data_IF_255195082871
#
_entry.id   IF_255195082871
#
_cell.length_a   1.000
_cell.length_b   1.000
_cell.length_c   1.000
_cell.angle_alpha   90.00
_cell.angle_beta   90.00
_cell.angle_gamma   90.00
#
_symmetry.space_group_name_H-M   'P 1'
#
loop_
_entity.id
_entity.type
_entity.pdbx_description
1 polymer ?
#
# COMPACT_ATOMS: atom_id res chain seq x y z
N UNK A 1 41.87 10.03 15.58
CA UNK A 1 41.40 9.67 16.52
C UNK A 1 39.60 10.57 16.73
N UNK A 2 38.63 9.89 16.55
CA UNK A 2 38.20 8.62 17.14
C UNK A 2 37.16 8.91 17.99
N UNK A 3 36.29 9.58 17.84
CA UNK A 3 35.70 9.71 19.02
C UNK A 3 33.78 8.64 19.00
N UNK A 4 34.05 7.90 19.53
CA UNK A 4 33.25 6.63 19.55
C UNK A 4 31.32 7.40 19.83
N UNK A 5 30.60 6.73 19.03
CA UNK A 5 29.08 6.63 18.85
C UNK A 5 28.73 5.79 19.95
N UNK A 6 28.51 6.24 21.02
CA UNK A 6 27.52 5.09 22.01
C UNK A 6 26.27 5.45 21.67
N UNK A 7 25.64 4.77 21.13
CA UNK A 7 24.06 4.58 21.48
C UNK A 7 23.94 3.85 22.55
N UNK A 8 23.30 4.10 23.98
CA UNK A 8 22.55 4.00 24.55
C UNK A 8 21.69 3.00 24.45
N UNK A 9 22.16 1.87 24.59
CA UNK A 9 20.63 0.82 24.29
C UNK A 9 19.81 0.10 25.57
N UNK A 10 19.71 0.89 26.77
CA UNK A 10 19.23 0.10 27.68
C UNK A 10 17.64 0.55 27.87
N UNK A 11 17.12 1.49 27.83
CA UNK A 11 16.06 2.85 28.29
C UNK A 11 15.74 3.16 27.06
N UNK A 12 15.64 2.78 25.68
CA UNK A 12 15.70 3.64 24.54
C UNK A 12 14.36 2.70 23.97
N UNK A 13 14.18 1.58 24.22
CA UNK A 13 13.56 0.62 23.29
C UNK A 13 12.06 0.64 24.12
N UNK A 14 11.65 1.29 24.57
CA UNK A 14 10.18 1.54 25.70
C UNK A 14 9.82 2.73 25.19
N UNK A 15 11.11 3.74 24.88
CA UNK A 15 10.61 5.48 24.58
C UNK A 15 10.03 5.17 22.97
N UNK A 16 11.02 4.31 22.05
CA UNK A 16 10.76 3.92 20.88
C UNK A 16 9.30 3.42 20.36
N UNK A 17 9.15 2.28 21.99
CA UNK A 17 8.02 1.73 21.48
C UNK A 17 6.41 2.14 21.75
N UNK A 18 6.52 3.42 22.89
CA UNK A 18 5.68 4.22 23.49
C UNK A 18 5.38 5.30 22.47
N UNK A 19 6.26 5.94 21.43
CA UNK A 19 6.34 6.64 20.55
C UNK A 19 5.84 6.04 19.21
N UNK A 20 5.86 5.17 18.77
CA UNK A 20 5.90 4.26 17.31
C UNK A 20 4.75 3.20 17.70
N UNK A 21 4.57 2.68 19.10
CA UNK A 21 3.20 1.91 19.50
C UNK A 21 1.94 2.31 18.55
N UNK A 22 1.40 3.96 18.78
CA UNK A 22 0.33 4.36 18.59
C UNK A 22 -0.24 4.47 16.82
N UNK A 23 1.27 4.92 16.44
CA UNK A 23 1.10 5.23 14.78
C UNK A 23 1.52 4.02 14.27
N UNK A 24 1.80 2.77 15.05
CA UNK A 24 1.77 1.13 13.99
C UNK A 24 0.17 0.76 14.31
N UNK A 25 -0.02 1.19 15.35
CA UNK A 25 -1.55 0.66 16.16
C UNK A 25 -2.63 1.35 15.00
N UNK A 26 -2.69 2.48 14.57
CA UNK A 26 -3.09 3.24 13.73
C UNK A 26 -2.89 3.02 12.33
N UNK A 27 -1.44 2.55 11.96
CA UNK A 27 -1.75 2.33 10.55
C UNK A 27 -2.40 0.97 10.12
N UNK A 28 -2.42 -0.22 11.23
CA UNK A 28 -2.65 -1.31 11.07
C UNK A 28 -4.37 -1.22 11.27
N UNK A 29 -4.75 -0.13 11.77
CA UNK A 29 -6.47 0.08 12.17
C UNK A 29 -6.65 0.53 10.95
N UNK A 30 -6.07 1.59 10.42
CA UNK A 30 -6.54 2.23 9.31
C UNK A 30 -6.42 1.10 7.64
N UNK A 31 -5.51 0.56 7.38
CA UNK A 31 -5.38 -1.04 6.61
C UNK A 31 -6.35 -1.67 6.83
N UNK A 32 -6.89 -2.42 7.86
CA UNK A 32 -7.16 -3.99 8.53
C UNK A 32 -8.62 -3.33 8.53
N UNK A 33 -9.18 -2.42 9.11
CA UNK A 33 -10.81 -1.63 9.26
C UNK A 33 -11.30 -1.73 7.84
N UNK A 34 -10.69 -1.36 7.02
CA UNK A 34 -11.67 -1.42 5.69
C UNK A 34 -11.54 -2.55 4.82
N UNK A 35 -10.44 -3.20 4.94
CA UNK A 35 -9.98 -4.66 4.38
C UNK A 35 -11.12 -5.54 4.97
N UNK A 36 -11.28 -6.13 6.26
CA UNK A 36 -11.97 -6.53 7.00
C UNK A 36 -13.53 -5.88 6.46
N UNK A 37 -14.17 -5.19 6.51
CA UNK A 37 -15.47 -4.62 5.91
C UNK A 37 -15.51 -4.94 4.38
N UNK A 38 -14.26 -4.90 3.82
CA UNK A 38 -14.53 -5.08 2.67
C UNK A 38 -14.93 -6.64 2.32
N UNK A 39 -14.02 -7.59 3.02
CA UNK A 39 -13.99 -8.78 2.95
C UNK A 39 -15.51 -9.23 3.35
N UNK A 40 -16.05 -8.94 4.49
CA UNK A 40 -17.17 -8.84 4.74
C UNK A 40 -18.59 -9.06 3.59
N UNK A 41 -18.24 -7.76 3.22
CA UNK A 41 -19.05 -6.99 1.93
C UNK A 41 -19.18 -7.72 0.69
N UNK A 42 -17.74 -8.38 0.17
CA UNK A 42 -17.90 -8.99 -0.58
C UNK A 42 -18.54 -10.55 -0.60
N UNK A 43 -18.54 -11.09 0.53
CA UNK A 43 -19.56 -12.29 0.80
C UNK A 43 -20.89 -11.96 0.78
N UNK A 44 -21.44 -10.47 0.76
CA UNK A 44 -23.03 -10.37 0.71
C UNK A 44 -23.30 -9.55 -0.54
N UNK A 45 -24.67 -10.15 -0.91
CA UNK A 45 -25.28 -9.46 -1.79
C UNK A 45 -24.48 -8.03 -1.95
N UNK A 46 -23.93 -7.80 -3.41
CA UNK A 46 -23.93 -6.30 -3.55
C UNK A 46 -25.22 -5.73 -4.79
N UNK A 47 -26.03 -5.82 -3.57
CA UNK A 47 -27.42 -4.89 -4.83
C UNK A 47 -26.92 -3.60 -4.91
N UNK A 48 -26.84 -2.90 -5.96
CA UNK A 48 -27.10 -1.32 -5.96
C UNK A 48 -28.00 -0.66 -5.99
N UNK A 49 -29.23 -1.17 -5.64
CA UNK A 49 -30.88 -0.69 -5.59
C UNK A 49 -31.21 -1.06 -3.83
N UNK A 50 -30.27 -1.37 -2.63
CA UNK A 50 -30.61 -1.50 -1.45
C UNK A 50 -29.33 -1.36 -0.60
N UNK A 51 -28.40 -0.26 -1.10
CA UNK A 51 -27.26 0.30 -0.10
C UNK A 51 -28.02 0.62 1.71
N UNK A 52 -28.51 0.60 1.82
CA UNK A 52 -29.72 0.46 3.36
C UNK A 52 -29.86 -0.61 4.32
N UNK A 53 -30.18 -1.79 3.15
CA UNK A 53 -30.17 -2.99 3.69
C UNK A 53 -28.86 -4.22 3.58
N UNK A 54 -28.70 -4.02 4.65
CA UNK A 54 -27.24 -5.25 4.60
C UNK A 54 -27.77 -6.93 4.27
N UNK A 55 -28.04 -6.66 2.41
CA UNK A 55 -28.15 -7.99 1.74
C UNK A 55 -28.13 -9.55 2.74
N UNK A 56 -28.78 -10.35 1.98
CA UNK A 56 -27.78 -11.92 2.63
C UNK A 56 -27.14 -12.00 2.06
N UNK A 57 -26.68 -13.32 3.14
CA UNK A 57 -25.05 -13.79 2.78
C UNK A 57 -25.52 -14.62 1.95
N UNK A 58 -24.59 -14.29 0.86
CA UNK A 58 -25.02 -15.74 -0.65
C UNK A 58 -23.42 -16.04 -0.86
N UNK A 59 -22.86 -15.87 -0.16
CA UNK A 59 -21.48 -16.53 -0.38
C UNK A 59 -20.91 -15.96 -1.42
N UNK A 60 -20.41 -17.34 -2.26
CA UNK A 60 -19.53 -16.57 -3.63
C UNK A 60 -20.20 -16.52 -4.71
N UNK A 61 -21.70 -16.89 -4.81
CA UNK A 61 -22.22 -16.75 -6.01
C UNK A 61 -22.22 -14.96 -6.58
N UNK A 62 -21.96 -14.08 -6.09
CA UNK A 62 -21.65 -12.59 -6.14
C UNK A 62 -20.05 -13.20 -7.55
N UNK A 63 -19.35 -13.42 -7.01
CA UNK A 63 -17.99 -13.62 -7.90
C UNK A 63 -18.44 -14.89 -9.39
N UNK A 64 -19.65 -15.46 -9.22
CA UNK A 64 -19.63 -16.52 -10.09
C UNK A 64 -20.04 -16.01 -11.22
N UNK A 65 -21.01 -14.82 -10.84
CA UNK A 65 -22.07 -13.86 -11.59
C UNK A 65 -20.66 -13.26 -12.91
N UNK A 66 -20.06 -12.87 -11.38
CA UNK A 66 -18.78 -11.47 -12.22
C UNK A 66 -18.30 -12.22 -13.06
N UNK A 67 -17.24 -13.12 -13.13
CA UNK A 67 -16.61 -14.31 -13.74
C UNK A 67 -17.24 -14.61 -15.01
N UNK A 68 -18.67 -15.00 -14.47
CA UNK A 68 -19.28 -15.70 -15.71
C UNK A 68 -20.06 -14.86 -16.93
N UNK A 69 -20.59 -13.60 -16.42
CA UNK A 69 -21.56 -13.08 -17.50
C UNK A 69 -20.71 -11.55 -17.84
N UNK A 70 -19.99 -11.05 -17.00
CA UNK A 70 -19.64 -9.82 -17.44
C UNK A 70 -18.09 -9.11 -17.92
N UNK A 71 -18.75 -8.92 -19.33
CA UNK A 71 -17.59 -8.52 -19.94
C UNK A 71 -16.88 -7.18 -19.86
N UNK A 72 -17.36 -6.80 -18.64
CA UNK A 72 -16.35 -5.02 -18.52
C UNK A 72 -15.33 -5.09 -17.56
N UNK A 73 -15.91 -6.84 -16.57
CA UNK A 73 -14.88 -6.89 -15.56
C UNK A 73 -13.31 -7.29 -15.65
N UNK A 74 -13.40 -8.18 -17.13
CA UNK A 74 -12.40 -7.74 -17.73
C UNK A 74 -11.16 -6.93 -18.33
N UNK A 75 -12.59 -5.92 -19.21
CA UNK A 75 -12.24 -4.40 -19.47
C UNK A 75 -11.52 -3.40 -18.11
N UNK A 76 -12.16 -3.50 -17.08
CA UNK A 76 -11.47 -2.59 -16.17
C UNK A 76 -10.50 -3.36 -15.43
N UNK A 77 -9.87 -4.66 -15.27
CA UNK A 77 -8.92 -5.48 -14.96
C UNK A 77 -7.65 -4.95 -16.24
N UNK A 78 -8.32 -5.10 -17.19
CA UNK A 78 -6.83 -4.64 -18.69
C UNK A 78 -6.79 -3.19 -18.73
N UNK A 79 -7.52 -2.28 -18.09
CA UNK A 79 -7.39 -0.72 -18.10
C UNK A 79 -6.36 -0.64 -16.71
N UNK A 80 -6.22 -0.96 -15.33
CA UNK A 80 -6.08 -0.67 -14.75
C UNK A 80 -4.76 -1.82 -14.97
N UNK A 81 -4.40 -2.97 -15.26
CA UNK A 81 -3.03 -3.24 -15.14
C UNK A 81 -2.27 -2.57 -16.41
N UNK A 82 -2.63 -2.30 -17.70
CA UNK A 82 -1.99 -1.34 -18.81
C UNK A 82 -1.55 -0.23 -18.07
N UNK A 83 -2.19 0.59 -17.20
CA UNK A 83 -2.07 2.06 -16.50
C UNK A 83 -0.77 1.60 -15.11
N UNK A 84 -1.24 0.35 -14.70
CA UNK A 84 0.03 0.38 -13.63
C UNK A 84 1.33 -0.17 -14.49
N UNK A 85 1.13 -1.49 -15.53
CA UNK A 85 2.31 -1.94 -15.94
C UNK A 85 2.92 -0.35 -17.14
N UNK A 86 2.18 1.00 -17.09
CA UNK A 86 2.87 1.98 -17.31
C UNK A 86 3.44 2.83 -16.70
N UNK A 87 2.89 2.96 -15.67
CA UNK A 87 2.66 4.23 -14.76
C UNK A 87 4.22 3.48 -13.78
N UNK A 88 4.15 2.38 -13.28
CA UNK A 88 5.29 2.01 -12.05
C UNK A 88 6.52 1.75 -12.89
N UNK A 89 6.57 1.53 -14.19
CA UNK A 89 8.57 1.92 -14.83
C UNK A 89 8.85 2.98 -14.70
N UNK A 90 7.77 4.21 -15.04
CA UNK A 90 7.92 5.28 -15.16
C UNK A 90 8.30 5.85 -14.34
N UNK A 91 7.17 6.02 -13.30
CA UNK A 91 7.71 6.26 -11.67
C UNK A 91 9.18 5.77 -11.44
N UNK A 92 9.60 4.75 -11.90
CA UNK A 92 11.19 3.98 -11.19
C UNK A 92 12.12 5.19 -12.21
N UNK A 93 12.00 4.80 -13.40
CA UNK A 93 12.45 5.70 -14.00
C UNK A 93 12.85 7.19 -13.56
N UNK A 94 11.90 8.45 -13.34
CA UNK A 94 11.97 9.11 -12.63
C UNK A 94 12.67 9.02 -11.58
N UNK A 95 12.45 8.32 -10.77
CA UNK A 95 12.83 8.04 -9.06
C UNK A 95 14.47 7.96 -9.46
N UNK A 96 14.90 7.58 -10.20
CA UNK A 96 16.48 7.07 -10.54
C UNK A 96 17.06 8.23 -11.05
N UNK A 97 16.50 8.57 -12.19
CA UNK A 97 16.72 9.90 -12.81
C UNK A 97 16.96 11.44 -11.82
N UNK A 98 16.20 11.25 -10.85
CA UNK A 98 16.00 12.80 -9.96
C UNK A 98 17.30 12.18 -9.12
N UNK A 99 17.48 10.83 -8.45
CA UNK A 99 18.29 10.13 -8.04
C UNK A 99 19.84 10.37 -8.13
N UNK A 100 20.10 10.15 -9.11
CA UNK A 100 21.20 10.91 -9.88
C UNK A 100 21.42 12.08 -9.99
N UNK A 101 20.47 12.28 -10.55
CA UNK A 101 21.03 13.76 -10.64
C UNK A 101 21.54 14.90 -9.00
N UNK A 102 20.67 14.23 -7.94
CA UNK A 102 21.15 14.65 -7.21
C UNK A 102 22.48 14.14 -6.38
N UNK A 103 22.57 12.71 -7.03
CA UNK A 103 23.95 12.46 -6.55
C UNK A 103 25.32 12.92 -7.31
N UNK A 104 24.72 13.67 -8.76
CA UNK A 104 25.92 14.61 -9.57
C UNK A 104 25.97 15.60 -9.26
N UNK A 105 25.23 16.19 -8.10
CA UNK A 105 25.54 17.54 -7.92
C UNK A 105 25.88 17.55 -6.35
N UNK A 106 26.03 16.62 -5.93
CA UNK A 106 26.84 16.20 -3.87
C UNK A 106 28.03 15.85 -4.93
N UNK A 107 28.84 17.10 -4.79
CA UNK A 107 30.63 16.88 -4.59
C UNK A 107 31.32 16.29 -3.33
N UNK A 108 30.93 14.97 -2.92
CA UNK A 108 31.09 14.53 -1.83
C UNK A 108 32.10 13.11 -2.10
N UNK A 109 32.43 12.80 -3.36
CA UNK A 109 33.25 11.65 -3.60
C UNK A 109 34.23 11.22 -4.79
N UNK A 110 34.25 12.72 -5.31
CA UNK A 110 35.40 12.77 -6.50
C UNK A 110 36.64 13.66 -6.06
N UNK A 111 36.78 13.87 -4.70
CA UNK A 111 37.87 14.41 -3.79
C UNK A 111 38.52 13.21 -2.75
N UNK A 112 38.19 12.11 -2.82
CA UNK A 112 38.97 11.30 -2.32
C UNK A 112 39.03 9.87 -3.04
N UNK A 113 39.62 10.04 -4.09
CA UNK A 113 40.72 9.00 -4.56
C UNK A 113 42.16 9.23 -5.19
#
# INVERSE_FOLDING_TARGET
>A
MGSATTVQSGSTKTFLWVCMGPVLIFLIVVAVAPLTLALIDSFRELSMTSLTKRGAFIGLDNYRDLIGKDSHFYGAILHTAILMAIAVPLEFVFGLLIALWINCKAPVLCATS
#
